data_IF_718348817798
#
_entry.id   IF_718348817798
#
_cell.length_a   1.000
_cell.length_b   1.000
_cell.length_c   1.000
_cell.angle_alpha   90.00
_cell.angle_beta   90.00
_cell.angle_gamma   90.00
#
_symmetry.space_group_name_H-M   'P 1'
#
loop_
_entity.id
_entity.type
_entity.pdbx_description
1 polymer ?
#
# COMPACT_ATOMS: atom_id res chain seq x y z
N UNK A 1 4.64 22.62 16.42
CA UNK A 1 3.97 21.12 15.90
C UNK A 1 2.97 20.44 16.75
N UNK A 2 1.66 20.65 15.91
CA UNK A 2 0.90 19.96 17.08
C UNK A 2 1.00 18.65 18.14
N UNK A 3 1.31 17.64 17.39
CA UNK A 3 1.60 16.33 17.68
C UNK A 3 2.82 15.97 18.15
N UNK A 4 3.57 16.65 18.60
CA UNK A 4 5.37 16.12 19.02
C UNK A 4 5.48 15.85 20.06
N UNK A 5 3.94 16.15 21.13
CA UNK A 5 4.18 15.39 22.45
C UNK A 5 2.86 14.41 22.64
N UNK A 6 2.35 13.90 21.53
CA UNK A 6 1.72 12.83 21.54
C UNK A 6 2.50 11.72 20.47
N UNK A 7 3.40 12.33 19.69
CA UNK A 7 4.38 10.65 19.16
C UNK A 7 5.78 10.58 20.41
N UNK A 8 5.82 11.65 20.75
CA UNK A 8 7.39 11.12 21.98
C UNK A 8 6.60 10.47 23.30
N UNK A 9 5.30 10.40 23.41
CA UNK A 9 4.54 9.60 24.70
C UNK A 9 4.89 8.41 24.46
N UNK A 10 4.66 7.95 25.76
CA UNK A 10 5.09 6.10 25.89
C UNK A 10 3.26 5.46 25.58
N UNK A 11 2.21 6.31 25.06
CA UNK A 11 1.25 5.57 25.30
C UNK A 11 1.05 5.42 23.36
N UNK A 12 1.41 4.07 23.48
CA UNK A 12 0.61 3.56 21.90
C UNK A 12 -0.51 4.15 21.10
N UNK A 13 -1.55 4.37 22.36
CA UNK A 13 -2.96 4.84 21.68
C UNK A 13 -2.91 6.48 20.98
N UNK A 14 -2.37 7.03 21.42
CA UNK A 14 -1.74 8.57 21.83
C UNK A 14 -1.00 8.30 20.53
N UNK A 15 0.22 7.59 20.15
CA UNK A 15 1.20 7.88 19.22
C UNK A 15 0.21 7.56 18.03
N UNK A 16 -0.88 6.58 18.00
CA UNK A 16 -1.59 5.96 16.71
C UNK A 16 -2.41 7.01 15.87
N UNK A 17 -2.68 7.88 17.23
CA UNK A 17 -4.16 8.83 16.74
C UNK A 17 -3.28 9.77 16.27
N UNK A 18 -1.61 10.34 16.66
CA UNK A 18 -1.38 11.62 16.15
C UNK A 18 -1.09 11.52 14.85
N UNK A 19 -0.44 10.02 14.66
CA UNK A 19 -0.22 9.62 13.16
C UNK A 19 -1.16 9.57 12.61
N UNK A 20 -2.39 8.68 12.63
CA UNK A 20 -3.69 9.16 12.42
C UNK A 20 -4.17 11.15 11.59
N UNK A 21 -3.99 11.57 12.37
CA UNK A 21 -4.17 13.18 12.00
C UNK A 21 -3.45 13.83 11.59
N UNK A 22 -2.01 13.61 11.58
CA UNK A 22 -1.00 13.70 10.62
C UNK A 22 -1.24 13.63 8.95
N UNK A 23 -1.64 12.11 9.43
CA UNK A 23 -1.98 11.63 7.90
C UNK A 23 -3.16 12.88 7.37
N UNK A 24 -4.60 12.33 8.25
CA UNK A 24 -5.60 13.43 7.71
C UNK A 24 -5.26 14.48 7.19
N UNK A 25 -4.09 15.66 7.71
CA UNK A 25 -4.42 16.89 7.66
C UNK A 25 -2.71 17.30 7.46
N UNK A 26 -2.62 16.00 5.94
CA UNK A 26 -1.22 15.82 5.79
C UNK A 26 -0.29 17.08 6.21
N UNK A 27 0.07 16.81 7.40
CA UNK A 27 1.28 17.88 7.91
C UNK A 27 2.64 17.17 7.62
N UNK A 28 3.42 17.66 7.46
CA UNK A 28 4.54 17.75 6.67
C UNK A 28 5.64 18.30 8.29
N UNK A 29 6.90 18.05 8.38
CA UNK A 29 7.83 18.22 9.46
C UNK A 29 8.04 17.24 10.50
N UNK A 30 6.88 16.12 10.60
CA UNK A 30 6.94 15.31 11.79
C UNK A 30 7.82 13.98 11.49
N UNK A 31 8.78 13.67 10.53
CA UNK A 31 9.75 12.82 10.01
C UNK A 31 10.58 12.21 11.58
N UNK A 32 11.57 12.94 11.79
CA UNK A 32 12.36 12.47 12.66
C UNK A 32 11.22 11.78 13.81
N UNK A 33 10.39 12.47 14.08
CA UNK A 33 9.32 12.01 15.57
C UNK A 33 8.82 10.88 14.91
N UNK A 34 7.98 10.80 13.87
CA UNK A 34 7.59 9.60 13.42
C UNK A 34 8.28 8.36 13.48
N UNK A 35 9.61 8.63 12.50
CA UNK A 35 10.77 7.47 12.75
C UNK A 35 10.98 6.84 13.99
N UNK A 36 11.11 7.96 15.09
CA UNK A 36 11.81 8.09 16.50
C UNK A 36 10.82 6.75 17.36
N UNK A 37 9.29 7.35 16.86
CA UNK A 37 8.19 6.46 17.74
C UNK A 37 8.41 5.19 16.93
N UNK A 38 8.06 5.02 15.48
CA UNK A 38 8.12 3.73 14.74
C UNK A 38 9.73 2.72 15.32
N UNK A 39 10.19 3.34 15.90
CA UNK A 39 11.92 2.59 16.33
C UNK A 39 11.44 1.97 17.79
N UNK A 40 10.64 2.82 18.66
CA UNK A 40 9.96 2.13 20.44
C UNK A 40 9.36 1.54 19.34
N UNK A 41 8.17 1.50 19.16
CA UNK A 41 6.86 0.87 19.06
C UNK A 41 7.15 -0.53 18.39
N UNK A 42 8.01 -0.37 16.92
CA UNK A 42 7.94 -2.07 16.54
C UNK A 42 8.68 -3.03 17.22
N UNK A 43 9.78 -2.18 18.56
CA UNK A 43 9.97 -3.43 19.45
C UNK A 43 8.56 -4.15 20.34
N UNK A 44 7.62 -3.48 20.13
CA UNK A 44 6.29 -4.15 21.07
C UNK A 44 5.44 -5.16 20.16
N UNK A 45 5.17 -6.34 20.15
CA UNK A 45 4.61 -6.77 19.55
C UNK A 45 3.13 -6.90 19.58
N UNK A 46 2.72 -6.18 20.57
CA UNK A 46 1.43 -6.13 20.98
C UNK A 46 0.61 -4.80 20.39
N UNK A 47 1.64 -3.99 19.85
CA UNK A 47 1.28 -2.69 19.24
C UNK A 47 1.32 -2.59 17.74
N UNK A 48 0.64 -3.55 17.39
CA UNK A 48 0.66 -3.77 15.69
C UNK A 48 0.31 -2.95 15.25
N UNK A 49 -0.94 -2.06 15.53
CA UNK A 49 -1.73 -0.81 14.62
C UNK A 49 -1.19 -0.07 14.97
N UNK A 50 -0.60 0.43 16.17
CA UNK A 50 0.07 1.41 16.41
C UNK A 50 1.20 1.54 14.95
N UNK A 51 2.28 0.23 15.30
CA UNK A 51 3.21 -0.02 14.00
C UNK A 51 2.73 0.09 12.92
N UNK A 52 1.74 -0.37 11.94
CA UNK A 52 1.08 0.08 10.76
C UNK A 52 0.62 1.49 10.66
N UNK A 53 0.58 1.92 11.60
CA UNK A 53 -0.27 3.33 11.44
C UNK A 53 1.05 4.69 11.47
N UNK A 54 2.37 4.00 11.96
CA UNK A 54 3.49 4.69 12.02
C UNK A 54 3.91 4.65 10.09
N UNK A 55 3.68 3.62 10.22
CA UNK A 55 4.48 2.87 9.00
C UNK A 55 3.66 4.00 7.57
N UNK A 56 2.76 3.87 7.78
CA UNK A 56 1.38 4.30 6.74
C UNK A 56 2.31 6.12 7.02
N UNK A 57 1.82 6.76 7.76
CA UNK A 57 2.00 8.04 7.81
C UNK A 57 3.56 7.96 7.37
N UNK A 58 4.60 7.34 7.92
CA UNK A 58 5.79 7.76 6.91
C UNK A 58 5.71 7.83 5.70
N UNK A 59 5.47 6.98 5.25
CA UNK A 59 5.37 6.79 3.51
C UNK A 59 4.17 7.90 2.96
N UNK A 60 3.05 8.03 3.72
CA UNK A 60 2.11 9.29 2.89
C UNK A 60 2.75 10.46 3.25
N UNK A 61 3.38 10.87 4.06
CA UNK A 61 4.48 12.34 4.59
C UNK A 61 5.55 12.17 4.03
N UNK A 62 6.07 11.17 3.01
CA UNK A 62 6.99 11.18 2.02
C UNK A 62 8.56 11.45 3.24
N UNK A 63 8.56 10.50 4.46
CA UNK A 63 9.89 10.61 5.07
C UNK A 63 10.99 9.60 4.57
N UNK A 64 11.59 10.46 3.65
CA UNK A 64 13.08 9.11 3.41
C UNK A 64 13.59 9.00 4.07
N UNK A 65 14.28 9.68 4.62
CA UNK A 65 15.13 9.47 6.03
C UNK A 65 14.84 7.77 6.39
N UNK A 66 12.87 7.47 6.45
CA UNK A 66 13.12 6.17 6.90
C UNK A 66 13.05 5.09 5.90
N UNK A 67 13.74 5.59 4.93
CA UNK A 67 13.15 4.06 3.75
C UNK A 67 14.48 3.19 4.07
N UNK A 68 15.72 3.24 4.52
CA UNK A 68 17.06 2.04 4.60
C UNK A 68 16.49 1.71 6.38
N UNK A 69 15.58 2.19 7.03
CA UNK A 69 15.43 1.37 8.10
C UNK A 69 13.85 0.49 8.07
N UNK A 70 12.54 1.05 6.87
CA UNK A 70 11.92 0.39 6.34
C UNK A 70 12.30 -0.79 5.56
N UNK A 71 13.01 -0.51 4.58
CA UNK A 71 13.63 -1.68 3.91
C UNK A 71 14.63 -2.87 5.14
N UNK A 72 14.98 -2.60 6.11
CA UNK A 72 15.50 -3.61 6.93
C UNK A 72 14.78 -4.34 7.54
N UNK A 73 13.24 -3.40 8.30
CA UNK A 73 11.98 -4.08 8.26
C UNK A 73 11.13 -5.00 7.89
N UNK A 74 11.15 -4.78 6.48
CA UNK A 74 10.36 -5.58 5.51
C UNK A 74 11.17 -7.06 5.35
N UNK A 75 12.22 -6.99 5.97
CA UNK A 75 13.67 -8.07 5.64
C UNK A 75 13.16 -9.25 7.00
N UNK A 76 12.20 -8.88 8.26
CA UNK A 76 12.20 -9.37 9.06
C UNK A 76 11.25 -10.26 9.17
N UNK A 77 10.81 -11.34 10.45
CA UNK A 77 9.83 -12.15 10.65
C UNK A 77 8.84 -11.86 11.63
N UNK A 78 7.52 -11.13 11.37
CA UNK A 78 6.73 -10.79 12.17
C UNK A 78 5.27 -11.89 12.16
N UNK A 79 5.01 -12.06 13.45
CA UNK A 79 3.77 -12.41 13.52
C UNK A 79 2.39 -12.15 12.92
N UNK A 80 2.61 -11.00 13.43
CA UNK A 80 1.13 -9.70 12.64
C UNK A 80 1.64 -9.85 11.36
N UNK A 81 1.13 -10.55 10.06
CA UNK A 81 1.87 -10.62 8.53
C UNK A 81 1.18 -9.12 7.90
N UNK A 82 0.36 -8.15 8.20
CA UNK A 82 -0.23 -7.22 7.58
C UNK A 82 0.67 -5.89 7.72
N UNK A 83 2.07 -6.10 8.80
CA UNK A 83 2.85 -4.75 8.57
C UNK A 83 3.43 -5.28 7.15
N UNK A 84 3.77 -6.02 6.53
CA UNK A 84 4.54 -6.56 5.45
C UNK A 84 3.52 -5.56 4.32
N UNK A 85 2.17 -5.57 4.45
CA UNK A 85 1.57 -4.38 3.11
C UNK A 85 1.80 -3.45 3.52
N UNK A 86 1.87 -2.94 5.08
CA UNK A 86 1.90 -1.36 5.43
C UNK A 86 3.43 -0.98 5.27
N UNK A 87 4.63 -1.75 5.09
CA UNK A 87 5.97 -1.86 5.12
C UNK A 87 6.15 -1.60 3.38
N UNK A 88 5.58 -2.60 2.29
CA UNK A 88 5.64 -2.40 1.08
C UNK A 88 5.12 -1.34 0.16
N UNK A 89 3.63 -0.58 0.68
CA UNK A 89 3.03 0.58 0.54
C UNK A 89 4.03 1.53 1.00
N UNK A 90 4.74 1.62 1.78
CA UNK A 90 5.04 3.17 2.50
C UNK A 90 6.50 2.78 1.67
N UNK A 91 7.48 1.46 1.53
CA UNK A 91 8.40 1.71 0.77
C UNK A 91 8.17 2.10 -1.07
N UNK A 92 7.33 1.47 -1.44
CA UNK A 92 7.17 2.04 -2.83
C UNK A 92 6.80 3.59 -3.03
N UNK A 93 5.98 4.20 -2.13
CA UNK A 93 5.71 5.67 -2.20
C UNK A 93 6.95 6.38 -2.19
N UNK A 94 7.98 6.00 -1.01
CA UNK A 94 9.07 6.12 -0.33
C UNK A 94 10.39 6.22 -1.84
N UNK A 95 10.34 5.21 -2.25
CA UNK A 95 11.06 5.14 -4.15
C UNK A 95 10.42 5.89 -4.78
N UNK A 96 9.19 6.07 -5.14
CA UNK A 96 8.49 7.06 -6.14
C UNK A 96 8.11 8.26 -5.82
N UNK A 97 8.79 8.71 -5.39
CA UNK A 97 8.74 9.92 -4.70
C UNK A 97 8.77 11.69 -5.83
N UNK A 98 10.00 10.83 -6.80
CA UNK A 98 10.10 12.03 -8.45
C UNK A 98 9.11 11.95 -9.07
N UNK A 99 8.43 13.44 -9.10
CA UNK A 99 7.51 12.69 -10.90
C UNK A 99 8.49 12.47 -12.07
N UNK A 100 7.68 11.57 -12.71
CA UNK A 100 8.19 10.94 -13.98
C UNK A 100 9.11 10.27 -13.87
N UNK A 101 9.79 10.17 -12.77
CA UNK A 101 10.27 8.60 -12.64
C UNK A 101 9.59 7.59 -11.85
N UNK A 102 9.20 6.54 -12.56
CA UNK A 102 8.23 5.56 -11.97
C UNK A 102 9.43 4.18 -12.13
N UNK A 103 9.81 3.93 -11.06
CA UNK A 103 10.24 2.66 -10.15
C UNK A 103 9.52 1.19 -9.55
N UNK A 104 9.25 0.37 -10.30
CA UNK A 104 8.51 -1.01 -10.31
C UNK A 104 9.55 -2.00 -9.92
N UNK A 105 10.73 -2.15 -9.67
CA UNK A 105 11.40 -2.89 -9.22
C UNK A 105 11.17 -3.28 -8.34
N UNK A 106 10.84 -3.42 -6.93
CA UNK A 106 9.98 -3.78 -5.69
C UNK A 106 8.73 -3.99 -5.64
N UNK A 107 7.91 -3.79 -6.71
CA UNK A 107 6.59 -4.54 -7.28
C UNK A 107 7.36 -5.98 -7.67
N UNK A 108 7.88 -5.64 -9.08
CA UNK A 108 8.62 -7.19 -9.79
C UNK A 108 8.95 -7.96 -9.03
N UNK A 109 10.23 -7.85 -8.17
CA UNK A 109 10.50 -8.53 -7.13
C UNK A 109 9.79 -9.10 -6.26
N UNK A 110 9.10 -8.26 -5.52
CA UNK A 110 8.14 -8.80 -4.71
C UNK A 110 7.14 -10.26 -5.31
N UNK A 111 6.68 -9.84 -6.63
CA UNK A 111 5.77 -10.72 -7.51
C UNK A 111 6.50 -11.92 -7.80
N UNK A 112 8.22 -12.19 -8.13
CA UNK A 112 9.07 -12.98 -8.05
C UNK A 112 9.19 -14.05 -6.65
N UNK A 113 9.37 -13.30 -5.46
CA UNK A 113 9.37 -13.94 -4.64
C UNK A 113 8.27 -14.72 -4.12
N UNK A 114 6.76 -14.33 -4.83
CA UNK A 114 5.63 -14.65 -4.71
C UNK A 114 4.43 -14.00 -3.59
N UNK A 115 5.08 -12.66 -2.45
CA UNK A 115 4.55 -12.46 -1.36
C UNK A 115 3.71 -11.47 -1.38
N UNK A 116 2.40 -12.34 -1.47
CA UNK A 116 0.89 -11.73 -1.55
C UNK A 116 0.73 -10.19 -0.63
N UNK A 117 1.40 -10.39 0.33
CA UNK A 117 0.98 -9.07 1.31
C UNK A 117 1.95 -7.80 0.53
N UNK A 118 3.19 -8.09 0.28
CA UNK A 118 4.16 -7.15 -0.60
C UNK A 118 3.46 -6.28 -1.63
N UNK A 119 3.47 -7.25 -2.40
CA UNK A 119 2.33 -7.62 -3.75
C UNK A 119 1.35 -6.62 -3.50
N UNK A 120 0.47 -6.83 -2.43
CA UNK A 120 -0.38 -6.35 -1.94
C UNK A 120 -0.03 -4.33 -1.66
N UNK A 121 0.64 -4.41 -0.78
CA UNK A 121 1.03 -2.99 -0.22
C UNK A 121 1.17 -2.22 -1.27
N UNK A 122 2.45 -2.62 -2.49
CA UNK A 122 3.09 -2.29 -3.87
C UNK A 122 1.62 -1.76 -4.25
N UNK A 123 0.29 -2.98 -5.14
CA UNK A 123 -0.62 -2.21 -5.60
C UNK A 123 -1.16 -1.46 -5.09
N UNK A 124 -1.24 -1.54 -3.64
CA UNK A 124 -2.58 -0.12 -2.48
C UNK A 124 -1.38 1.22 -2.97
N UNK A 125 -0.18 1.05 -2.98
CA UNK A 125 0.55 2.36 -3.53
C UNK A 125 0.09 3.07 -4.66
N UNK A 126 0.06 2.31 -5.53
CA UNK A 126 -0.22 2.21 -7.17
C UNK A 126 -1.79 3.24 -7.13
N UNK A 127 -2.61 2.39 -6.35
CA UNK A 127 -3.43 2.95 -6.10
C UNK A 127 -3.74 3.87 -5.56
N UNK A 128 -3.43 4.49 -4.38
CA UNK A 128 -3.41 5.86 -3.93
C UNK A 128 -2.53 6.75 -4.62
N UNK A 129 -1.83 6.72 -5.55
CA UNK A 129 -1.17 7.70 -6.05
C UNK A 129 -1.66 7.99 -7.46
N UNK A 130 -2.34 7.33 -7.63
CA UNK A 130 -3.26 7.27 -8.97
C UNK A 130 -2.10 6.71 -10.35
N UNK A 131 -1.31 5.82 -9.91
CA UNK A 131 -0.02 5.66 -10.92
C UNK A 131 -0.81 5.21 -12.14
N UNK A 132 -0.21 5.52 -13.01
CA UNK A 132 0.11 4.90 -14.42
C UNK A 132 0.77 4.99 -15.29
N UNK A 133 1.26 3.62 -15.13
CA UNK A 133 2.43 2.90 -15.95
C UNK A 133 2.43 2.76 -17.14
N UNK A 134 3.54 2.28 -17.85
CA UNK A 134 3.77 2.27 -19.27
C UNK A 134 2.84 1.26 -19.70
N UNK A 135 2.15 0.95 -21.32
CA UNK A 135 1.89 -0.49 -21.32
C UNK A 135 2.65 -1.69 -21.19
N UNK A 136 3.66 -1.61 -21.42
CA UNK A 136 4.85 -2.80 -21.30
C UNK A 136 4.80 -3.21 -19.68
N UNK A 137 4.89 -2.07 -18.49
CA UNK A 137 4.80 -2.58 -17.42
C UNK A 137 3.10 -2.68 -16.68
N UNK A 138 2.40 -2.26 -17.02
CA UNK A 138 1.17 -2.45 -17.10
C UNK A 138 0.49 -4.10 -17.51
N UNK A 139 1.22 -4.50 -18.84
CA UNK A 139 0.72 -6.26 -18.95
C UNK A 139 1.71 -6.89 -17.75
N UNK A 140 2.98 -6.61 -16.98
CA UNK A 140 3.61 -7.12 -16.49
C UNK A 140 3.12 -7.70 -15.15
N UNK A 141 2.59 -6.07 -14.70
CA UNK A 141 1.81 -6.33 -12.88
C UNK A 141 0.48 -6.91 -13.28
N UNK A 142 -0.17 -6.65 -14.46
CA UNK A 142 -1.54 -7.62 -14.52
C UNK A 142 -1.07 -9.38 -14.71
N UNK A 143 -0.13 -10.04 -15.76
CA UNK A 143 0.19 -11.03 -15.58
C UNK A 143 1.23 -11.35 -14.47
N UNK A 144 1.92 -10.76 -13.63
CA UNK A 144 2.22 -11.15 -12.30
C UNK A 144 1.25 -11.34 -10.93
N UNK A 145 0.14 -10.75 -10.94
CA UNK A 145 -0.67 -10.02 -10.01
C UNK A 145 -1.67 -11.44 -10.27
N UNK A 146 -2.16 -11.94 -11.27
CA UNK A 146 -3.63 -12.91 -11.61
C UNK A 146 -3.86 -14.11 -11.19
N UNK A 147 -2.69 -14.32 -10.69
CA UNK A 147 -2.72 -15.93 -9.87
C UNK A 147 -3.26 -15.66 -8.83
N UNK A 148 -3.10 -14.41 -7.95
CA UNK A 148 -3.28 -14.25 -6.37
C UNK A 148 -4.54 -14.39 -6.44
N UNK A 149 -5.82 -15.18 -6.46
CA UNK A 149 -7.12 -15.67 -6.40
C UNK A 149 -7.71 -16.18 -5.31
N UNK A 150 -7.08 -16.35 -4.18
CA UNK A 150 -6.87 -17.21 -3.05
C UNK A 150 -7.42 -15.86 -2.25
N UNK A 151 -8.17 -16.44 -1.23
CA UNK A 151 -8.93 -15.72 -0.16
C UNK A 151 -9.43 -14.59 -0.90
N UNK A 152 -9.95 -14.45 -1.65
CA UNK A 152 -10.39 -13.29 -2.37
C UNK A 152 -12.17 -13.12 -1.10
N UNK A 153 -12.60 -11.87 -0.93
CA UNK A 153 -13.30 -11.46 -0.06
C UNK A 153 -13.31 -11.52 1.19
N UNK A 154 -11.92 -12.72 1.92
CA UNK A 154 -11.54 -12.83 3.13
C UNK A 154 -10.31 -11.64 3.52
N UNK A 155 -9.46 -11.44 2.48
CA UNK A 155 -8.56 -10.01 2.07
C UNK A 155 -9.26 -9.14 1.08
N UNK A 156 -8.34 -7.87 1.07
CA UNK A 156 -8.12 -7.18 -0.45
C UNK A 156 -6.71 -7.91 -1.09
N UNK A 157 -6.81 -8.52 -2.54
CA UNK A 157 -5.92 -8.91 -2.79
C UNK A 157 -5.37 -8.27 -3.79
N UNK A 158 -3.72 -8.28 -4.35
CA UNK A 158 -3.51 -7.65 -5.49
C UNK A 158 -4.15 -7.25 -6.70
N UNK A 159 -5.04 -8.03 -6.90
CA UNK A 159 -6.04 -7.92 -7.88
C UNK A 159 -7.31 -7.13 -7.74
N UNK A 160 -8.21 -6.51 -6.51
CA UNK A 160 -8.41 -5.71 -6.08
C UNK A 160 -8.04 -4.32 -6.70
N UNK A 161 -6.71 -4.25 -5.62
CA UNK A 161 -6.26 -2.86 -5.95
C UNK A 161 -5.73 -2.31 -7.85
N UNK A 162 -5.43 -3.46 -8.38
CA UNK A 162 -5.56 -3.21 -9.54
C UNK A 162 -6.55 -3.06 -10.46
N UNK A 163 -7.41 -3.78 -10.26
CA UNK A 163 -8.49 -3.72 -10.72
C UNK A 163 -9.71 -2.12 -10.40
N UNK A 164 -9.30 -1.57 -9.90
CA UNK A 164 -9.99 -0.74 -8.80
C UNK A 164 -9.26 0.55 -9.70
N UNK A 165 -7.97 0.63 -9.98
CA UNK A 165 -7.31 1.85 -10.51
C UNK A 165 -6.72 1.32 -12.44
N UNK A 166 -7.73 0.21 -12.49
CA UNK A 166 -7.92 -0.42 -14.11
C UNK A 166 -8.21 1.38 -14.91
N UNK A 167 -9.98 1.85 -14.10
CA UNK A 167 -10.47 2.45 -14.82
C UNK A 167 -9.73 3.96 -15.83
N UNK A 168 -8.66 3.97 -15.56
CA UNK A 168 -7.27 5.19 -15.90
C UNK A 168 -6.14 4.88 -16.67
N UNK A 169 -6.35 3.47 -17.30
CA UNK A 169 -5.43 2.86 -17.55
C UNK A 169 -6.45 2.65 -19.21
N UNK A 170 -4.75 2.38 -20.29
CA UNK A 170 -5.54 2.05 -21.50
C UNK A 170 -6.32 1.00 -21.52
N UNK A 171 -7.75 1.33 -22.32
CA UNK A 171 -8.68 0.46 -21.91
C UNK A 171 -8.10 -1.20 -22.63
N UNK A 172 -7.76 -1.37 -23.90
CA UNK A 172 -7.13 -2.40 -24.59
C UNK A 172 -5.90 -3.47 -23.60
N UNK A 173 -5.35 -2.89 -22.97
CA UNK A 173 -4.46 -3.22 -21.90
C UNK A 173 -5.17 -4.29 -20.57
N UNK A 174 -6.05 -3.40 -20.25
CA UNK A 174 -6.87 -4.06 -19.16
C UNK A 174 -8.10 -4.94 -19.18
N UNK A 175 -8.71 -5.06 -20.32
CA UNK A 175 -9.91 -5.00 -20.11
C UNK A 175 -10.01 -6.64 -20.37
N UNK A 176 -9.10 -7.67 -20.48
CA UNK A 176 -9.33 -8.83 -20.38
C UNK A 176 -8.91 -9.56 -18.74
N UNK A 177 -8.17 -8.80 -18.00
CA UNK A 177 -8.05 -9.02 -16.53
C UNK A 177 -9.39 -8.19 -16.12
N UNK A 178 -10.35 -6.78 -16.15
CA UNK A 178 -11.49 -6.85 -15.74
C UNK A 178 -12.53 -8.23 -15.78
N UNK A 179 -12.54 -8.50 -16.95
CA UNK A 179 -13.17 -9.53 -17.59
C UNK A 179 -13.38 -10.78 -16.62
N UNK A 180 -11.91 -11.11 -16.44
CA UNK A 180 -11.37 -12.27 -15.46
C UNK A 180 -11.75 -11.86 -13.95
N UNK A 181 -11.75 -11.14 -13.26
CA UNK A 181 -11.89 -10.09 -11.80
C UNK A 181 -13.63 -10.17 -11.88
N UNK A 182 -14.14 -10.37 -12.76
CA UNK A 182 -16.39 -11.05 -13.06
C UNK A 182 -16.37 -12.10 -12.45
N UNK A 183 -15.22 -12.69 -12.56
CA UNK A 183 -15.37 -14.48 -12.86
C UNK A 183 -15.00 -14.77 -11.12
N UNK A 184 -14.70 -13.64 -10.32
CA UNK A 184 -14.50 -13.96 -8.54
C UNK A 184 -15.39 -14.29 -8.09
N UNK A 185 -15.91 -15.40 -7.33
CA UNK A 185 -16.77 -15.67 -6.49
C UNK A 185 -17.20 -14.35 -5.22
N UNK A 186 -16.15 -13.25 -4.96
CA UNK A 186 -16.16 -12.11 -4.50
C UNK A 186 -17.24 -11.51 -5.21
N UNK A 187 -18.46 -10.74 -4.64
CA UNK A 187 -18.98 -9.52 -5.16
C UNK A 187 -18.02 -8.24 -5.56
N UNK A 188 -17.52 -8.11 -4.68
CA UNK A 188 -16.78 -6.44 -3.97
C UNK A 188 -16.08 -6.80 -5.48
N UNK A 189 -15.16 -7.70 -5.61
CA UNK A 189 -14.15 -7.59 -6.57
C UNK A 189 -14.73 -7.41 -8.34
N UNK A 190 -16.11 -8.22 -8.15
CA UNK A 190 -17.20 -8.16 -9.33
C UNK A 190 -17.31 -6.73 -9.84
N UNK A 191 -18.27 -5.98 -8.53
CA UNK A 191 -18.62 -4.73 -8.57
C UNK A 191 -16.96 -3.85 -9.25
N UNK A 192 -16.11 -3.73 -8.25
CA UNK A 192 -14.99 -3.21 -8.30
C UNK A 192 -14.39 -3.49 -10.40
N UNK A 193 -14.58 -4.63 -10.46
CA UNK A 193 -14.25 -4.27 -12.34
C UNK A 193 -15.25 -4.13 -13.56
N UNK A 194 -16.96 -4.14 -12.87
CA UNK A 194 -17.84 -3.31 -13.44
C UNK A 194 -17.63 -1.90 -13.87
N UNK A 195 -17.25 -1.31 -12.52
CA UNK A 195 -17.14 -0.59 -12.20
C UNK A 195 -16.09 0.38 -13.07
N UNK A 196 -14.97 -0.40 -13.10
CA UNK A 196 -13.80 0.06 -14.16
C UNK A 196 -13.61 -0.10 -15.64
N UNK A 197 -14.57 -1.49 -15.85
CA UNK A 197 -14.95 -1.12 -17.13
C UNK A 197 -15.71 -0.48 -18.11
N UNK A 198 -16.78 0.69 -16.91
CA UNK A 198 -17.38 1.94 -17.25
C UNK A 198 -16.16 2.65 -17.38
N UNK A 199 -15.21 2.68 -17.14
CA UNK A 199 -14.39 3.89 -16.80
C UNK A 199 -14.64 4.83 -15.72
N UNK A 200 -15.32 4.17 -14.52
CA UNK A 200 -15.92 4.99 -13.21
C UNK A 200 -14.72 4.66 -12.33
N UNK A 201 -14.20 5.41 -11.27
CA UNK A 201 -13.82 5.17 -9.77
C UNK A 201 -14.84 4.51 -8.97
N UNK A 202 -14.01 2.84 -8.74
CA UNK A 202 -14.75 1.94 -8.35
C UNK A 202 -15.28 2.78 -6.38
N UNK A 203 -16.63 2.25 -6.09
CA UNK A 203 -17.18 3.08 -4.46
C UNK A 203 -16.63 2.71 -3.68
N UNK A 204 -16.04 1.30 -3.39
CA UNK A 204 -15.19 0.41 -2.51
C UNK A 204 -14.16 1.42 -2.38
N UNK A 205 -13.97 1.52 -1.13
CA UNK A 205 -12.51 2.24 -0.88
C UNK A 205 -11.74 0.96 -0.02
N UNK A 206 -10.41 0.87 -0.57
CA UNK A 206 -9.68 -0.17 -0.76
C UNK A 206 -8.35 0.39 0.00
N UNK A 207 -7.94 1.85 0.49
CA UNK A 207 -6.67 2.34 0.78
C UNK A 207 -7.24 3.42 1.77
#
# INVERSE_FOLDING_TARGET
MEYINDLTSDSSPKIKKAAQNIIKKRLTGYCSYLLEALTKEIEKPKAWQTQCQLIRSIGIVNCSEALPFLKELIERNYENTVLYRDLAFSIFLLENTRPGELDLSFLFESIKKGNDLQISGACSAILYKKIIPKENDIKKIISGISIFTEDEGRKITPRCYIAAIAHIWPKNEVKGFLESCKESSWPGLVEIAQDALEGKEPKIQLV
#
